data_IF_712670083290
#
_entry.id   IF_712670083290
#
_cell.length_a   1.000
_cell.length_b   1.000
_cell.length_c   1.000
_cell.angle_alpha   90.00
_cell.angle_beta   90.00
_cell.angle_gamma   90.00
#
_symmetry.space_group_name_H-M   'P 1'
#
loop_
_entity.id
_entity.type
_entity.pdbx_description
1 polymer ?
#
# COMPACT_ATOMS: atom_id res chain seq x y z
N UNK A 1 7.12 13.42 10.71
CA UNK A 1 6.23 11.85 10.43
C UNK A 1 5.00 12.33 9.38
N UNK A 2 4.96 11.63 8.13
CA UNK A 2 4.15 12.11 7.30
C UNK A 2 2.77 11.44 7.53
N UNK A 3 1.50 12.47 7.34
CA UNK A 3 0.24 11.89 7.85
C UNK A 3 0.05 10.61 6.77
N UNK A 4 -1.15 10.13 7.02
CA UNK A 4 -1.52 8.94 6.32
C UNK A 4 -2.92 9.57 5.85
N UNK A 5 -3.00 9.13 4.62
CA UNK A 5 -4.31 9.18 4.04
C UNK A 5 -4.91 7.96 3.27
N UNK A 6 -6.12 7.69 3.65
CA UNK A 6 -6.41 6.14 2.98
C UNK A 6 -7.31 6.38 1.78
N UNK A 7 -7.42 5.44 0.50
CA UNK A 7 -8.52 5.52 -0.81
C UNK A 7 -9.42 4.67 0.28
N UNK A 8 -10.79 5.14 -0.01
CA UNK A 8 -11.95 5.10 0.33
C UNK A 8 -12.33 3.31 0.44
N UNK A 9 -11.74 2.70 -0.12
CA UNK A 9 -11.77 0.91 -0.38
C UNK A 9 -10.75 0.60 0.44
N UNK A 10 -9.47 1.17 1.59
CA UNK A 10 -8.52 0.65 1.63
C UNK A 10 -9.38 -0.16 3.14
N UNK A 11 -10.44 0.38 3.79
CA UNK A 11 -10.98 -0.17 4.83
C UNK A 11 -11.81 -1.32 4.79
N UNK A 12 -12.10 -1.35 3.50
CA UNK A 12 -12.24 -2.52 2.80
C UNK A 12 -11.57 -4.09 2.63
N UNK A 13 -10.43 -3.42 2.12
CA UNK A 13 -9.33 -4.41 2.03
C UNK A 13 -8.09 -4.65 3.36
N UNK A 14 -8.89 -4.06 4.61
CA UNK A 14 -7.90 -4.25 5.43
C UNK A 14 -9.57 -5.67 6.48
N UNK A 15 -10.71 -4.76 5.91
CA UNK A 15 -11.60 -5.78 6.93
C UNK A 15 -11.12 -7.51 6.04
N UNK A 16 -10.52 -7.66 5.21
CA UNK A 16 -10.33 -8.97 4.64
C UNK A 16 -9.51 -9.56 5.36
N UNK A 17 -8.55 -8.96 6.18
CA UNK A 17 -7.19 -9.36 6.80
C UNK A 17 -7.87 -10.24 7.94
N UNK A 18 -7.19 -11.58 8.51
CA UNK A 18 -7.19 -11.75 9.74
C UNK A 18 -6.37 -10.90 11.00
N UNK A 19 -6.92 -11.39 11.79
CA UNK A 19 -6.49 -10.39 12.87
C UNK A 19 -4.72 -9.75 12.86
N UNK A 20 -4.19 -11.26 12.66
CA UNK A 20 -2.63 -11.44 12.83
C UNK A 20 -2.40 -10.27 11.80
N UNK A 21 -2.70 -10.78 11.04
CA UNK A 21 -2.22 -10.05 9.64
C UNK A 21 -2.52 -8.60 9.56
N UNK A 22 -4.30 -8.42 9.98
CA UNK A 22 -3.89 -6.80 10.21
C UNK A 22 -3.33 -6.14 11.11
N UNK A 23 -2.53 -6.49 12.03
CA UNK A 23 -1.54 -5.68 13.57
C UNK A 23 -0.44 -6.34 12.52
N UNK A 24 -0.03 -6.74 11.69
CA UNK A 24 1.29 -6.39 10.80
C UNK A 24 1.72 -5.99 9.95
N UNK A 25 0.17 -5.28 9.08
CA UNK A 25 -0.14 -4.40 8.18
C UNK A 25 -0.16 -2.98 8.92
N UNK A 26 -0.98 -2.45 10.22
CA UNK A 26 -0.77 -1.76 10.63
C UNK A 26 0.22 -0.73 11.28
N UNK A 27 1.06 -1.84 12.03
CA UNK A 27 2.72 -1.62 12.44
C UNK A 27 3.05 -1.42 11.33
N UNK A 28 3.24 -1.72 10.22
CA UNK A 28 3.85 -1.30 9.27
C UNK A 28 3.45 -0.07 8.21
N UNK A 29 2.10 -0.01 8.38
CA UNK A 29 1.78 1.62 7.72
C UNK A 29 2.51 2.78 8.79
N UNK A 30 2.09 3.03 10.45
CA UNK A 30 2.67 3.34 11.00
C UNK A 30 4.78 3.70 10.91
N UNK A 31 4.99 2.64 10.26
CA UNK A 31 6.48 2.60 9.91
C UNK A 31 6.29 3.05 8.49
N UNK A 32 5.64 3.45 7.62
CA UNK A 32 5.21 3.97 5.84
C UNK A 32 5.66 5.21 6.81
N UNK A 33 4.42 5.56 7.84
CA UNK A 33 4.67 7.44 8.11
C UNK A 33 6.01 7.64 8.43
N UNK A 34 6.92 7.26 9.27
CA UNK A 34 8.23 7.78 9.83
C UNK A 34 9.30 7.67 8.53
N UNK A 35 9.07 6.45 7.87
CA UNK A 35 10.06 6.21 6.50
C UNK A 35 9.27 5.56 5.39
N UNK A 36 8.59 6.97 4.72
CA UNK A 36 8.77 6.51 3.56
C UNK A 36 8.79 5.92 2.57
N UNK A 37 10.40 6.08 2.79
CA UNK A 37 11.21 6.03 1.72
C UNK A 37 11.62 4.34 1.65
N UNK A 38 11.24 3.61 2.62
CA UNK A 38 11.30 2.08 2.72
C UNK A 38 10.32 1.00 1.76
N UNK A 39 9.52 1.70 0.86
CA UNK A 39 8.96 1.25 -0.03
C UNK A 39 9.45 0.50 -1.33
N UNK A 40 9.72 -0.18 -1.76
CA UNK A 40 10.21 -0.24 -3.38
C UNK A 40 9.59 0.36 -3.88
N UNK A 41 9.79 0.96 -5.22
CA UNK A 41 9.31 1.57 -5.78
C UNK A 41 8.43 0.70 -7.81
N UNK A 42 7.43 1.13 -7.77
CA UNK A 42 6.80 0.94 -8.29
C UNK A 42 6.90 1.36 -9.94
N UNK A 43 6.93 0.46 -10.89
CA UNK A 43 6.62 1.11 -12.43
C UNK A 43 5.64 0.53 -13.32
N UNK A 44 5.81 0.94 -14.76
CA UNK A 44 4.83 -0.32 -15.26
C UNK A 44 5.38 -1.65 -15.19
N UNK A 45 3.75 -2.39 -14.75
CA UNK A 45 4.04 -3.78 -14.34
C UNK A 45 2.57 -4.18 -15.24
N UNK A 46 2.73 -4.81 -16.44
CA UNK A 46 1.79 -6.02 -17.41
C UNK A 46 0.45 -4.71 -17.55
N UNK A 47 1.32 -3.92 -18.14
CA UNK A 47 0.28 -2.42 -18.66
C UNK A 47 -1.03 -2.06 -17.66
N UNK A 48 -0.20 -1.90 -16.43
CA UNK A 48 -1.03 -0.92 -15.16
C UNK A 48 0.28 0.14 -15.17
N UNK A 49 -0.13 1.25 -14.85
CA UNK A 49 0.79 2.85 -14.83
C UNK A 49 0.92 3.02 -13.85
N UNK A 50 1.55 2.17 -12.74
CA UNK A 50 1.85 2.34 -11.03
C UNK A 50 3.26 3.46 -10.74
N UNK A 51 3.64 3.94 -11.81
CA UNK A 51 4.82 4.95 -11.88
C UNK A 51 4.50 5.75 -10.60
N UNK A 52 5.49 6.27 -9.83
CA UNK A 52 5.55 7.19 -8.82
C UNK A 52 4.79 6.00 -7.16
N UNK A 53 4.37 4.99 -7.62
CA UNK A 53 3.82 4.06 -6.20
C UNK A 53 4.72 3.50 -5.53
N UNK A 54 5.02 3.23 -4.33
CA UNK A 54 5.87 2.65 -3.78
C UNK A 54 5.07 1.04 -3.19
N UNK A 55 5.60 -0.11 -2.72
CA UNK A 55 4.93 -1.14 -2.41
C UNK A 55 5.91 -1.70 -1.17
N UNK A 56 5.46 -1.76 -0.47
CA UNK A 56 6.35 -2.74 1.09
C UNK A 56 5.39 -4.45 0.89
N UNK A 57 6.33 -4.95 1.54
CA UNK A 57 6.02 -6.47 1.94
C UNK A 57 5.68 -6.27 3.86
N UNK A 58 4.78 -7.06 3.68
CA UNK A 58 4.25 -7.25 5.00
C UNK A 58 3.79 -8.83 5.26
N UNK A 59 4.08 -9.82 6.52
CA UNK A 59 3.33 -11.19 6.93
C UNK A 59 4.46 -11.86 5.71
N UNK A 60 5.60 -12.17 5.88
CA UNK A 60 6.68 -12.86 5.16
C UNK A 60 6.28 -12.68 3.90
N UNK A 61 5.85 -11.74 2.76
CA UNK A 61 5.40 -11.11 1.45
C UNK A 61 3.99 -12.14 1.70
N UNK A 62 3.31 -12.50 2.07
CA UNK A 62 2.46 -12.47 2.24
C UNK A 62 1.07 -11.56 1.52
N UNK A 63 1.44 -10.57 2.41
CA UNK A 63 0.64 -9.03 1.97
C UNK A 63 1.15 -8.03 1.45
N UNK A 64 0.54 -7.50 0.51
CA UNK A 64 0.98 -5.68 -0.05
C UNK A 64 0.40 -4.96 0.44
N UNK A 65 1.51 -3.30 0.50
CA UNK A 65 0.84 -2.46 0.43
C UNK A 65 1.29 -1.77 -0.51
N UNK A 66 0.28 -1.21 -1.19
CA UNK A 66 0.48 -0.10 -2.01
C UNK A 66 0.25 1.58 -2.29
N UNK A 67 1.32 2.27 -1.78
CA UNK A 67 0.87 3.68 -1.54
C UNK A 67 2.02 4.51 -2.25
N UNK A 68 1.56 5.93 -2.14
CA UNK A 68 2.28 7.19 -2.83
C UNK A 68 2.34 8.27 -1.94
N UNK A 69 3.84 8.70 -2.17
CA UNK A 69 4.01 9.85 -1.27
C UNK A 69 3.70 11.19 -2.18
N UNK A 70 3.20 12.31 -1.44
CA UNK A 70 2.04 13.46 -1.69
C UNK A 70 3.57 13.91 -1.31
N UNK A 71 4.33 14.76 -2.13
CA UNK A 71 5.19 15.49 -1.00
C UNK A 71 4.93 17.13 -0.88
N UNK A 72 3.99 17.76 -1.87
CA UNK A 72 3.33 18.95 -2.00
C UNK A 72 2.14 18.79 -0.76
N UNK A 73 1.85 17.92 0.01
CA UNK A 73 0.89 17.90 1.21
C UNK A 73 1.38 16.91 2.34
N UNK A 74 2.89 16.82 1.84
CA UNK A 74 3.32 15.94 3.33
C UNK A 74 2.35 14.84 3.51
N UNK A 75 1.83 14.03 2.53
CA UNK A 75 1.21 13.21 3.00
C UNK A 75 1.84 11.72 2.36
N UNK A 76 1.35 10.52 2.85
CA UNK A 76 1.31 9.10 2.27
C UNK A 76 0.14 8.56 1.78
N UNK A 77 -0.47 8.77 0.65
CA UNK A 77 -1.63 7.98 0.38
C UNK A 77 -1.65 6.41 0.18
N UNK A 78 -2.48 5.84 1.06
CA UNK A 78 -2.51 4.45 0.98
C UNK A 78 -3.43 3.74 0.00
N UNK A 79 -3.36 3.23 -1.19
CA UNK A 79 -4.63 2.92 -2.42
C UNK A 79 -4.65 1.69 -2.00
N UNK A 80 -3.95 0.39 -1.69
CA UNK A 80 -4.34 -0.74 -1.67
C UNK A 80 -3.68 -1.56 -0.53
N UNK A 81 -4.02 -2.35 -0.29
CA UNK A 81 -4.26 -3.54 0.92
C UNK A 81 -4.47 -4.92 0.23
N UNK A 82 -3.55 -6.23 0.07
CA UNK A 82 -4.07 -7.23 -0.19
C UNK A 82 -2.79 -8.63 -0.23
N UNK A 83 -3.70 -9.61 -0.51
CA UNK A 83 -2.56 -11.03 -0.56
C UNK A 83 -1.86 -10.83 -1.57
N UNK A 84 -0.57 -11.69 -1.61
CA UNK A 84 -0.07 -12.24 -2.76
C UNK A 84 -0.67 -12.96 -3.56
N UNK A 85 -2.06 -12.53 -4.12
CA UNK A 85 -2.12 -12.82 -5.61
C UNK A 85 -0.90 -11.86 -6.37
N UNK A 86 -0.66 -13.09 -7.38
CA UNK A 86 0.40 -12.49 -7.84
C UNK A 86 0.43 -10.95 -8.78
N UNK A 87 -1.28 -10.56 -9.09
CA UNK A 87 -1.63 -9.30 -9.52
C UNK A 87 -2.44 -8.82 -8.81
N UNK A 88 -3.74 -9.19 -8.09
CA UNK A 88 -4.89 -8.46 -7.69
C UNK A 88 -4.75 -7.11 -7.47
N UNK A 89 -3.36 -6.93 -5.67
CA UNK A 89 -3.51 -5.65 -5.16
C UNK A 89 -2.82 -4.59 -6.05
N UNK A 90 -2.35 -5.03 -7.36
CA UNK A 90 -1.94 -4.35 -8.34
C UNK A 90 -3.22 -3.66 -9.39
N UNK A 91 -3.59 -4.50 -9.44
CA UNK A 91 -5.20 -4.10 -10.04
C UNK A 91 -5.93 -3.16 -9.43
N UNK A 92 -5.71 -3.61 -7.97
CA UNK A 92 -6.96 -2.88 -7.24
C UNK A 92 -6.33 -1.34 -7.19
N UNK A 93 -5.03 -1.40 -7.20
CA UNK A 93 -4.17 -0.05 -6.99
C UNK A 93 -4.35 0.71 -8.73
N UNK A 94 -4.16 0.55 -9.49
CA UNK A 94 -4.76 0.86 -10.97
C UNK A 94 -5.89 1.28 -10.53
N UNK A 95 -7.08 0.50 -10.88
CA UNK A 95 -8.46 0.76 -10.61
C UNK A 95 -8.59 1.85 -9.74
N UNK A 96 -7.77 2.77 -8.66
CA UNK A 96 -8.13 3.76 -7.35
C UNK A 96 -7.76 4.92 -7.96
N UNK A 97 -6.76 4.68 -9.19
CA UNK A 97 -5.69 5.94 -9.23
C UNK A 97 -6.31 7.01 -10.57
#
# INVERSE_FOLDING_TARGET
MYDIVYHQDVESDLKQLGHRTLLLVLKKIEKIAKEPYIGIDLGNKANLNLSGYKKIYVDNKKIRIVYKIIEDKIEIYIVAVGKRDDMNVYKKANDRI
#
